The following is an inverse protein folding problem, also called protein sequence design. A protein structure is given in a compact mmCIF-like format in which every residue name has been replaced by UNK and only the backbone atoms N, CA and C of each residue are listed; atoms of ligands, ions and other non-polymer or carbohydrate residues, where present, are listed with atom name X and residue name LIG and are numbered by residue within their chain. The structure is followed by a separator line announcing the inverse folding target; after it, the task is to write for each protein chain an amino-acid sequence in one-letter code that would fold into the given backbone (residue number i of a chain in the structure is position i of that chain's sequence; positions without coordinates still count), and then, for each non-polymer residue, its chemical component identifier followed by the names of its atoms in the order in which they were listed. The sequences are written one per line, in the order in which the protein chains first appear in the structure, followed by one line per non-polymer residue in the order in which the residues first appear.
data_IF_827224471132
#
_entry.id   IF_827224471132
#
_cell.length_a   1.000
_cell.length_b   1.000
_cell.length_c   1.000
_cell.angle_alpha   90.00
_cell.angle_beta   90.00
_cell.angle_gamma   90.00
#
_symmetry.space_group_name_H-M   'P 1'
#
loop_
_entity.id
_entity.type
_entity.pdbx_description
1 polymer ?
#
# COMPACT_ATOMS: atom_id res chain seq x y z
N UNK A 1 -1.73 -21.26 -14.56
CA UNK A 1 -0.94 -21.76 -13.12
C UNK A 1 -2.33 -22.20 -11.99
N UNK A 2 -1.89 -23.65 -11.77
CA UNK A 2 -3.55 -24.21 -11.34
C UNK A 2 -3.82 -23.94 -10.25
N UNK A 3 -4.97 -23.76 -9.83
CA UNK A 3 -5.76 -23.32 -8.57
C UNK A 3 -5.39 -23.94 -7.24
N UNK A 4 -5.06 -25.28 -7.54
CA UNK A 4 -4.58 -26.49 -6.36
C UNK A 4 -3.28 -26.17 -6.20
N UNK A 5 -2.36 -25.37 -7.02
CA UNK A 5 -0.59 -24.49 -6.86
C UNK A 5 -1.00 -23.31 -5.56
N UNK A 6 -1.88 -23.13 -6.03
CA UNK A 6 -2.41 -21.55 -5.24
C UNK A 6 -2.23 -22.03 -3.17
N UNK A 7 -3.36 -22.85 -3.53
CA UNK A 7 -4.12 -23.52 -2.33
C UNK A 7 -3.16 -24.35 -1.45
N UNK A 8 -1.87 -24.40 -2.07
CA UNK A 8 -1.18 -25.25 -1.34
C UNK A 8 0.24 -24.77 -0.50
N UNK A 9 1.00 -25.45 0.18
CA UNK A 9 1.95 -25.42 1.32
C UNK A 9 2.83 -24.28 -0.01
N UNK A 10 3.12 -24.65 -0.99
CA UNK A 10 3.99 -23.88 -2.08
C UNK A 10 3.40 -22.66 -2.09
N UNK A 11 2.11 -21.91 -2.09
CA UNK A 11 2.09 -20.85 -1.74
C UNK A 11 2.68 -19.43 -1.58
N UNK A 12 3.49 -20.25 -0.03
CA UNK A 12 4.06 -19.15 0.27
C UNK A 12 5.87 -19.22 -0.35
N UNK A 13 6.19 -20.04 -0.90
CA UNK A 13 7.20 -19.63 -1.80
C UNK A 13 7.30 -19.54 -3.07
N UNK A 14 6.00 -19.50 -3.45
CA UNK A 14 6.15 -18.44 -4.69
C UNK A 14 5.74 -16.94 -4.17
N UNK A 15 4.82 -16.55 -3.20
CA UNK A 15 5.36 -15.14 -2.89
C UNK A 15 6.69 -14.60 -2.34
N UNK A 16 7.43 -15.74 -1.80
CA UNK A 16 9.04 -15.44 -1.28
C UNK A 16 9.98 -15.09 -2.61
N UNK A 17 10.02 -16.30 -3.55
CA UNK A 17 10.27 -16.38 -4.78
C UNK A 17 9.74 -15.36 -5.38
N UNK A 18 8.71 -14.74 -5.40
CA UNK A 18 8.18 -13.27 -6.61
C UNK A 18 8.96 -12.35 -5.88
N UNK A 19 8.26 -12.07 -4.59
CA UNK A 19 9.29 -10.87 -4.14
C UNK A 19 11.07 -10.65 -4.30
N UNK A 20 11.64 -11.74 -4.14
CA UNK A 20 13.12 -11.83 -4.24
C UNK A 20 13.44 -11.57 -5.74
N UNK A 21 12.67 -12.58 -6.89
CA UNK A 21 13.00 -12.11 -7.97
C UNK A 21 12.64 -10.83 -8.67
N UNK A 22 11.66 -9.83 -8.16
CA UNK A 22 11.03 -8.66 -8.40
C UNK A 22 12.19 -7.56 -7.81
N UNK A 23 12.48 -8.28 -6.69
CA UNK A 23 13.82 -6.79 -6.01
C UNK A 23 15.01 -7.40 -6.69
N UNK A 24 15.40 -8.49 -7.20
CA UNK A 24 16.62 -8.42 -8.21
C UNK A 24 16.66 -7.79 -9.60
N UNK A 25 15.39 -7.44 -10.10
CA UNK A 25 14.79 -7.78 -11.22
C UNK A 25 15.03 -5.94 -11.20
N UNK A 26 14.23 -5.32 -9.95
CA UNK A 26 14.33 -3.75 -9.99
C UNK A 26 15.54 -3.26 -9.33
N UNK A 27 16.28 -4.09 -8.63
CA UNK A 27 18.06 -3.70 -8.30
C UNK A 27 19.01 -3.75 -10.01
N UNK A 28 18.69 -4.82 -10.43
CA UNK A 28 19.29 -4.86 -12.27
C UNK A 28 19.27 -3.90 -12.80
N UNK A 29 17.61 -3.49 -12.90
CA UNK A 29 17.04 -1.93 -13.95
C UNK A 29 18.09 -1.16 -13.09
N UNK A 30 17.71 -0.55 -11.83
CA UNK A 30 18.56 0.80 -11.50
C UNK A 30 20.29 0.54 -11.49
N UNK A 31 20.85 -0.41 -11.48
CA UNK A 31 22.22 -0.68 -12.04
C UNK A 31 22.57 -0.58 -13.42
N UNK A 32 21.81 -1.24 -14.62
CA UNK A 32 22.08 -1.40 -15.66
C UNK A 32 21.89 -0.27 -16.72
N UNK A 33 20.51 0.10 -16.27
CA UNK A 33 19.62 0.79 -17.28
C UNK A 33 19.99 2.62 -16.69
N UNK A 34 19.75 3.09 -17.71
CA UNK A 34 19.89 4.97 -17.75
C UNK A 34 18.60 5.29 -17.02
N UNK A 35 18.39 5.58 -16.05
CA UNK A 35 17.53 5.94 -15.01
C UNK A 35 16.12 6.34 -15.49
N UNK A 36 16.14 6.96 -17.01
CA UNK A 36 14.90 7.53 -17.62
C UNK A 36 14.23 6.75 -18.20
N UNK A 37 15.08 5.35 -18.67
CA UNK A 37 14.27 4.48 -19.52
C UNK A 37 14.30 3.33 -18.19
N UNK A 38 14.61 3.42 -16.79
CA UNK A 38 14.22 2.32 -15.77
C UNK A 38 12.94 2.65 -15.01
N UNK A 39 12.77 4.31 -14.98
CA UNK A 39 12.30 4.53 -14.06
C UNK A 39 10.86 4.38 -14.30
N UNK A 40 9.76 4.00 -15.15
CA UNK A 40 8.34 3.36 -15.67
C UNK A 40 8.68 1.72 -15.14
N UNK A 41 9.33 1.28 -15.24
CA UNK A 41 9.77 -0.50 -15.00
C UNK A 41 9.79 -0.51 -13.52
N UNK A 42 10.22 0.56 -13.07
CA UNK A 42 10.91 0.23 -11.87
C UNK A 42 10.21 0.51 -11.02
N UNK A 43 9.10 1.84 -10.82
CA UNK A 43 8.22 1.85 -10.16
C UNK A 43 6.98 1.05 -10.27
N UNK A 44 6.69 0.12 -11.77
CA UNK A 44 5.42 -1.15 -11.32
C UNK A 44 6.37 -1.66 -10.82
N UNK A 45 7.81 -2.37 -10.55
CA UNK A 45 8.72 -3.19 -9.53
C UNK A 45 8.30 -2.88 -8.23
N UNK A 46 8.59 -1.44 -8.48
CA UNK A 46 8.49 -0.98 -6.33
C UNK A 46 7.05 -1.11 -5.77
N UNK A 47 6.19 -0.85 -6.69
CA UNK A 47 4.57 -0.94 -6.58
C UNK A 47 4.02 -2.69 -6.34
N UNK A 48 4.46 -3.27 -6.90
CA UNK A 48 4.72 -5.16 -6.95
C UNK A 48 5.06 -5.64 -5.96
N UNK A 49 6.04 -5.08 -5.37
CA UNK A 49 7.05 -5.76 -4.26
C UNK A 49 6.02 -5.05 -3.12
N UNK A 50 5.76 -3.73 -2.75
CA UNK A 50 4.95 -3.17 -1.61
C UNK A 50 3.25 -3.82 -1.97
N UNK A 51 2.78 -4.24 -3.15
CA UNK A 51 1.47 -5.03 -3.05
C UNK A 51 2.44 -7.03 -2.64
N UNK A 52 3.31 -7.46 -2.49
CA UNK A 52 3.26 -8.66 -1.91
C UNK A 52 3.82 -8.04 -0.73
N UNK A 53 4.15 -7.10 -0.08
CA UNK A 53 4.64 -6.69 1.20
C UNK A 53 3.31 -6.61 1.92
N UNK A 54 2.35 -6.58 1.50
CA UNK A 54 0.61 -6.63 2.06
C UNK A 54 0.25 -7.70 2.53
N UNK A 55 1.15 -9.42 2.23
CA UNK A 55 0.64 -10.39 2.44
C UNK A 55 1.08 -10.81 4.09
N UNK A 56 2.16 -9.77 3.77
CA UNK A 56 3.16 -10.35 4.92
C UNK A 56 2.32 -9.48 6.01
N UNK A 57 1.93 -8.41 5.83
CA UNK A 57 1.16 -7.21 6.69
C UNK A 57 0.33 -8.06 6.85
N UNK A 58 -0.34 -9.07 6.90
CA UNK A 58 -1.50 -9.70 6.82
C UNK A 58 -0.54 -11.30 7.71
N UNK A 59 0.08 -11.37 7.73
CA UNK A 59 0.96 -12.27 8.17
C UNK A 59 0.56 -14.17 7.61
N UNK A 60 0.13 -13.85 6.46
CA UNK A 60 -0.24 -14.74 5.68
C UNK A 60 1.11 -15.89 5.07
N UNK A 61 2.57 -15.69 4.48
CA UNK A 61 3.26 -15.77 3.73
C UNK A 61 4.04 -17.17 5.32
N UNK A 62 4.02 -16.68 6.59
CA UNK A 62 4.67 -17.16 7.11
C UNK A 62 3.79 -17.58 8.61
N UNK A 63 3.77 -18.94 9.45
CA UNK A 63 2.72 -19.95 10.43
C UNK A 63 3.27 -18.47 11.86
N UNK A 64 4.38 -17.92 11.88
CA UNK A 64 4.67 -17.05 13.09
C UNK A 64 5.13 -15.66 12.60
N UNK A 65 3.80 -14.84 13.02
CA UNK A 65 3.99 -13.38 12.32
C UNK A 65 5.18 -12.51 12.76
N UNK A 66 5.82 -13.43 13.40
CA UNK A 66 7.13 -12.70 13.81
C UNK A 66 8.44 -12.46 12.37
N UNK A 67 8.11 -13.77 12.02
CA UNK A 67 8.69 -13.62 10.58
C UNK A 67 8.47 -12.89 9.86
N UNK A 68 7.01 -12.71 9.64
CA UNK A 68 6.83 -11.60 7.96
C UNK A 68 7.18 -10.29 9.11
N UNK A 69 7.38 -9.78 9.83
CA UNK A 69 7.43 -8.40 10.91
C UNK A 69 8.86 -8.50 9.90
N UNK A 70 9.72 -9.23 10.50
CA UNK A 70 11.25 -9.25 9.73
C UNK A 70 11.67 -9.05 8.64
N UNK A 71 10.63 -9.92 7.54
CA UNK A 71 10.57 -9.38 5.78
C UNK A 71 10.37 -8.08 5.80
N UNK A 72 8.94 -7.81 6.35
CA UNK A 72 8.74 -5.97 6.22
C UNK A 72 9.71 -5.55 6.50
N UNK A 73 10.33 -5.37 7.65
CA UNK A 73 11.35 -4.77 8.39
C UNK A 73 12.11 -4.43 7.07
N UNK A 74 13.27 -5.88 6.84
CA UNK A 74 14.34 -5.70 5.54
C UNK A 74 13.77 -5.51 4.76
N UNK A 75 12.83 -5.31 3.64
CA UNK A 75 11.61 -4.44 2.87
C UNK A 75 11.68 -3.18 2.72
N UNK A 76 11.94 -2.57 4.70
CA UNK A 76 11.83 -1.00 4.50
C UNK A 76 12.46 -0.32 4.25
N UNK A 77 13.96 -0.95 5.33
CA UNK A 77 15.68 -0.56 4.61
C UNK A 77 15.91 -0.87 3.39
N UNK A 78 15.53 -1.60 2.15
CA UNK A 78 16.08 -1.86 1.17
C UNK A 78 15.64 -1.05 0.39
N UNK A 79 14.19 -0.83 0.82
CA UNK A 79 13.29 0.21 0.39
C UNK A 79 13.50 1.71 0.73
N UNK A 80 14.43 2.07 1.42
CA UNK A 80 14.62 3.35 2.04
C UNK A 80 13.16 3.72 2.30
N UNK A 81 12.17 3.52 2.88
CA UNK A 81 11.14 3.40 3.66
C UNK A 81 11.14 4.23 4.97
N UNK A 82 12.44 4.10 5.83
CA UNK A 82 12.75 4.91 7.23
C UNK A 82 11.11 4.61 7.95
N UNK A 83 10.61 3.72 8.23
CA UNK A 83 9.69 3.13 8.97
C UNK A 83 8.33 3.08 8.57
N UNK A 84 8.28 3.92 6.80
CA UNK A 84 6.60 3.63 6.49
C UNK A 84 6.26 2.63 6.44
N UNK A 85 7.00 1.19 6.28
CA UNK A 85 6.05 0.22 6.09
C UNK A 85 5.14 -0.50 7.30
N UNK A 86 6.17 -0.14 8.65
CA UNK A 86 5.52 -0.72 9.67
C UNK A 86 4.31 0.49 10.02
N UNK A 87 4.44 1.89 9.36
CA UNK A 87 3.76 2.72 9.41
C UNK A 87 2.14 2.36 9.04
N UNK A 88 2.56 1.76 7.74
CA UNK A 88 1.45 1.57 6.65
C UNK A 88 0.93 0.07 7.36
N UNK A 89 1.50 -0.28 7.84
CA UNK A 89 1.05 -1.83 8.33
C UNK A 89 0.02 -1.29 9.45
N UNK A 90 0.52 -0.86 10.21
CA UNK A 90 -0.33 -0.26 11.49
C UNK A 90 -1.63 0.05 11.37
N UNK A 91 -1.42 1.63 10.44
CA UNK A 91 -3.03 2.02 9.65
C UNK A 91 -3.92 1.33 9.19
N UNK A 92 -2.82 0.54 8.19
CA UNK A 92 -3.97 -0.67 7.30
C UNK A 92 -4.61 -1.85 8.21
N UNK A 93 -3.99 -2.20 9.47
CA UNK A 93 -4.49 -3.42 10.12
C UNK A 93 -5.77 -2.49 10.96
N UNK A 94 -5.48 -1.17 11.25
CA UNK A 94 -6.51 -0.11 12.20
C UNK A 94 -7.67 -0.62 11.27
N UNK A 95 -7.55 -0.06 9.78
CA UNK A 95 -8.34 0.17 9.07
C UNK A 95 -9.37 -0.98 8.42
N UNK A 96 -8.70 -2.55 8.56
CA UNK A 96 -9.28 -3.71 8.69
C UNK A 96 -10.22 -3.81 9.42
N UNK A 97 -9.73 -3.67 10.80
CA UNK A 97 -10.82 -3.32 11.88
C UNK A 97 -11.51 -2.60 12.42
N UNK A 98 -11.57 -1.84 11.96
CA UNK A 98 -12.24 -0.31 12.35
C UNK A 98 -12.90 0.42 10.81
N UNK A 99 -12.53 -0.26 9.61
CA UNK A 99 -12.90 -0.10 8.46
C UNK A 99 -13.83 0.84 7.79
N UNK A 100 -13.29 1.82 7.80
CA UNK A 100 -14.60 3.54 7.63
C UNK A 100 -15.38 3.94 8.48
N UNK A 101 -14.57 3.58 10.10
CA UNK A 101 -15.49 3.37 11.20
C UNK A 101 -14.76 4.29 12.48
N UNK A 102 -15.18 4.40 13.17
CA UNK A 102 -14.47 5.38 14.27
C UNK A 102 -13.12 4.46 15.16
N UNK A 103 -12.09 4.65 14.58
CA UNK A 103 -10.79 4.21 14.96
C UNK A 103 -9.99 3.49 13.68
N UNK A 104 -10.70 4.40 12.39
CA UNK A 104 -10.00 4.14 11.25
C UNK A 104 -9.54 5.60 10.81
N UNK A 105 -8.11 5.68 10.17
CA UNK A 105 -7.13 6.77 9.72
C UNK A 105 -7.70 7.37 8.65
N UNK A 106 -8.65 6.55 8.24
CA UNK A 106 -9.42 7.30 7.11
C UNK A 106 -10.73 8.07 7.06
N UNK A 107 -11.70 7.30 8.05
CA UNK A 107 -12.45 7.83 8.59
C UNK A 107 -12.46 9.37 9.46
N UNK A 108 -11.08 9.22 10.53
CA UNK A 108 -10.35 10.86 11.65
C UNK A 108 -10.42 11.62 9.75
N UNK A 109 -9.71 11.30 8.91
CA UNK A 109 -9.27 12.35 7.74
C UNK A 109 -11.04 12.95 6.93
N UNK A 110 -11.71 11.51 7.15
CA UNK A 110 -13.01 11.96 6.08
C UNK A 110 -13.94 13.03 7.21
N UNK A 111 -13.65 13.51 8.64
CA UNK A 111 -14.39 13.94 9.35
C UNK A 111 -13.68 14.85 10.07
N UNK A 112 -11.82 15.56 9.48
CA UNK A 112 -11.77 16.83 9.61
C UNK A 112 -11.95 17.74 8.06
N UNK A 113 -13.06 18.19 8.09
CA UNK A 113 -13.61 19.72 7.62
C UNK A 113 -13.03 20.37 6.18
N UNK A 114 -13.57 20.46 5.18
CA UNK A 114 -13.34 21.19 4.09
C UNK A 114 -12.46 22.38 4.35
N UNK A 115 -11.18 22.06 4.03
CA UNK A 115 -10.38 23.18 3.67
C UNK A 115 -10.77 24.46 3.22
N UNK A 116 -10.69 25.61 3.18
CA UNK A 116 -11.29 27.01 2.92
C UNK A 116 -10.45 26.78 1.53
N UNK A 117 -8.93 26.30 1.18
CA UNK A 117 -8.11 26.75 0.63
C UNK A 117 -8.25 25.03 -0.78
N UNK A 118 -8.89 25.31 -1.28
CA UNK A 118 -8.71 24.30 -2.25
C UNK A 118 -7.54 23.68 -2.63
N UNK A 119 -6.57 24.34 -2.58
CA UNK A 119 -4.81 23.92 -3.11
C UNK A 119 -4.53 23.24 -1.80
N UNK A 120 -4.36 23.81 -0.94
CA UNK A 120 -3.80 23.69 0.52
C UNK A 120 -4.91 22.13 0.75
N UNK A 121 -5.54 22.25 0.69
CA UNK A 121 -6.74 20.34 0.48
C UNK A 121 -6.16 19.74 -0.65
N UNK A 122 -5.64 19.78 -1.46
CA UNK A 122 -5.22 18.81 -2.40
C UNK A 122 -4.02 18.90 -2.39
N UNK A 123 -2.67 19.42 -1.44
CA UNK A 123 -1.65 18.90 -1.24
C UNK A 123 -1.88 18.38 0.26
N UNK A 124 -2.56 18.63 1.14
CA UNK A 124 -2.76 17.91 2.47
C UNK A 124 -3.28 16.39 1.93
N UNK A 125 -3.94 16.23 0.80
CA UNK A 125 -4.89 15.15 0.84
C UNK A 125 -3.88 14.01 0.05
N UNK A 126 -2.43 14.71 -0.40
CA UNK A 126 -1.59 13.89 -0.72
C UNK A 126 -0.64 12.52 0.25
N UNK A 127 -0.96 11.41 0.08
CA UNK A 127 -0.82 10.57 0.94
C UNK A 127 0.57 10.45 1.70
N UNK A 128 1.70 11.33 0.78
CA UNK A 128 3.19 11.72 1.64
C UNK A 128 2.81 12.71 2.82
N UNK A 129 1.43 13.47 2.93
CA UNK A 129 1.79 14.42 3.99
C UNK A 129 0.73 13.30 4.77
N UNK A 130 -0.24 12.92 4.37
CA UNK A 130 -0.81 11.72 5.49
C UNK A 130 0.24 11.23 5.95
N UNK A 131 1.35 10.08 5.32
CA UNK A 131 2.44 9.98 5.99
C UNK A 131 2.93 10.43 7.16
N UNK A 132 3.45 11.25 7.07
CA UNK A 132 4.01 12.40 7.87
C UNK A 132 3.19 12.75 9.18
N UNK A 133 2.08 13.34 9.01
CA UNK A 133 1.02 13.35 9.97
C UNK A 133 1.25 11.78 11.11
N UNK A 134 0.75 10.70 10.31
CA UNK A 134 0.61 9.50 10.87
C UNK A 134 2.11 8.90 11.46
N UNK A 135 2.95 9.41 11.05
CA UNK A 135 4.50 9.42 11.80
C UNK A 135 4.67 9.65 13.05
N UNK A 136 4.43 11.43 13.39
CA UNK A 136 3.75 12.05 14.68
C UNK A 136 3.16 11.23 15.37
N UNK A 137 1.84 10.73 15.08
CA UNK A 137 0.69 10.17 15.59
C UNK A 137 1.09 9.22 16.25
N UNK A 138 1.96 8.44 15.44
CA UNK A 138 2.38 6.81 15.47
C UNK A 138 2.91 6.86 16.77
N UNK A 139 4.14 8.46 17.17
CA UNK A 139 5.21 8.32 17.89
C UNK A 139 4.36 8.79 19.19
N UNK A 140 3.06 9.32 18.96
CA UNK A 140 2.59 9.98 20.29
C UNK A 140 1.04 8.58 20.71
N UNK A 141 1.73 7.54 20.28
CA UNK A 141 0.75 6.28 20.53
C UNK A 141 -0.98 6.48 19.79
N UNK A 142 -1.36 7.26 19.50
CA UNK A 142 -2.14 7.52 19.00
C UNK A 142 -2.94 6.03 17.67
N UNK A 143 -1.75 5.27 17.05
CA UNK A 143 -1.96 4.13 16.27
C UNK A 143 -1.50 3.06 17.33
N UNK A 144 -2.82 2.38 17.29
CA UNK A 144 -2.51 0.94 18.30
C UNK A 144 -1.42 -0.13 18.10
N UNK A 145 -1.88 -0.20 16.77
CA UNK A 145 -0.48 -1.36 16.13
C UNK A 145 0.65 -0.84 15.86
N UNK A 146 0.68 0.37 15.13
CA UNK A 146 2.15 1.00 15.29
C UNK A 146 3.21 0.80 16.71
N UNK A 147 4.36 0.43 16.49
CA UNK A 147 5.31 0.49 17.50
C UNK A 147 6.72 1.14 17.55
N UNK A 148 6.57 2.12 18.00
CA UNK A 148 7.75 3.47 18.13
C UNK A 148 9.27 3.00 17.70
N UNK A 149 9.62 1.53 18.51
CA UNK A 149 11.09 0.85 18.55
C UNK A 149 11.24 0.24 17.25
N UNK A 150 9.85 -0.14 16.42
CA UNK A 150 10.34 -0.58 15.07
C UNK A 150 10.41 0.46 14.46
N UNK A 151 9.64 1.73 13.85
CA UNK A 151 9.72 2.70 13.29
C UNK A 151 11.41 2.96 13.68
N UNK A 152 11.54 3.47 14.82
CA UNK A 152 13.28 3.50 15.27
C UNK A 152 13.87 2.66 14.29
N UNK A 153 13.86 1.45 14.56
CA UNK A 153 14.78 -0.01 13.97
C UNK A 153 14.54 0.08 12.67
N UNK A 154 13.30 0.54 11.82
CA UNK A 154 13.60 0.59 10.42
C UNK A 154 14.00 2.13 9.81
N UNK A 155 14.25 3.03 10.11
CA UNK A 155 14.64 4.13 10.10
C UNK A 155 16.30 4.03 10.27
N UNK A 156 16.56 3.75 11.12
CA UNK A 156 18.07 3.43 10.92
C UNK A 156 18.73 2.04 10.46
N UNK A 157 17.78 1.11 10.21
CA UNK A 157 17.95 0.13 8.81
C UNK A 157 17.93 0.64 7.57
N UNK A 158 17.29 1.52 7.13
CA UNK A 158 17.01 2.57 6.06
C UNK A 158 18.60 3.44 5.94
N UNK A 159 19.21 4.20 6.88
CA UNK A 159 20.15 4.72 7.30
C UNK A 159 21.44 3.97 7.03
N UNK A 160 21.88 2.47 7.26
CA UNK A 160 22.82 1.91 7.35
C UNK A 160 22.86 1.27 5.43
N UNK A 161 21.53 1.55 5.34
CA UNK A 161 21.34 0.91 3.54
C UNK A 161 21.49 2.14 2.56
N UNK A 162 21.53 3.43 3.17
CA UNK A 162 21.79 4.65 2.28
C UNK A 162 23.77 4.15 2.47
N UNK A 163 24.29 4.39 3.68
CA UNK A 163 25.93 3.80 3.97
C UNK A 163 26.12 2.76 2.86
N UNK A 164 25.64 2.08 3.15
CA UNK A 164 26.03 0.84 2.34
C UNK A 164 26.48 1.12 0.97
N UNK A 165 25.09 1.69 0.06
CA UNK A 165 25.23 2.14 -1.39
C UNK A 165 26.18 3.70 -1.38
N UNK A 166 26.05 3.91 -0.32
CA UNK A 166 27.53 5.21 -0.33
C UNK A 166 29.24 4.59 -0.27
N UNK A 167 29.26 3.79 0.29
CA UNK A 167 30.72 2.85 0.94
C UNK A 167 30.79 2.07 -0.38
N UNK A 168 29.97 1.60 -1.22
CA UNK A 168 30.16 0.74 -2.37
C UNK A 168 30.60 1.65 -3.80
N UNK A 169 30.36 3.06 -3.76
CA UNK A 169 30.25 4.34 -4.24
C UNK A 169 29.26 4.30 -5.71
N UNK A 170 28.27 3.59 -4.83
CA UNK A 170 26.65 3.53 -5.85
C UNK A 170 25.69 4.80 -4.92
N UNK A 171 25.93 5.76 -5.03
CA UNK A 171 25.19 6.77 -3.73
C UNK A 171 24.10 6.94 -5.25
N UNK A 172 24.04 7.34 -6.77
CA UNK A 172 23.39 7.25 -7.84
C UNK A 172 22.09 6.58 -6.93
N UNK A 173 22.29 4.89 -6.41
CA UNK A 173 21.22 3.95 -6.53
C UNK A 173 19.95 4.88 -5.33
N UNK A 174 20.61 5.84 -3.77
CA UNK A 174 19.87 5.65 -2.91
C UNK A 174 18.69 6.91 -3.44
N UNK A 175 19.25 8.26 -4.38
CA UNK A 175 17.91 8.92 -5.07
C UNK A 175 17.29 8.71 -5.44
N UNK A 176 17.34 7.37 -6.50
CA UNK A 176 16.37 6.43 -7.57
C UNK A 176 16.40 6.25 -6.31
N UNK A 177 16.20 5.22 -5.58
CA UNK A 177 15.09 4.46 -4.15
C UNK A 177 14.18 5.61 -3.90
N UNK A 178 15.17 6.63 -2.75
CA UNK A 178 13.82 7.87 -2.79
C UNK A 178 12.79 8.29 -3.52
N UNK A 179 13.15 8.83 -5.06
CA UNK A 179 12.22 8.47 -5.69
C UNK A 179 11.22 8.28 -6.59
N UNK A 180 11.59 6.74 -6.41
CA UNK A 180 10.94 5.73 -6.95
C UNK A 180 9.35 5.13 -5.74
N UNK A 181 10.31 5.66 -4.40
CA UNK A 181 9.39 5.52 -3.15
C UNK A 181 8.37 6.41 -3.09
N UNK A 182 9.49 7.89 -2.96
CA UNK A 182 8.02 8.78 -3.37
C UNK A 182 6.97 8.96 -3.50
N UNK A 183 6.99 8.76 -5.43
CA UNK A 183 6.37 8.47 -6.46
C UNK A 183 5.45 6.77 -6.24
N UNK A 184 5.99 6.24 -6.02
CA UNK A 184 4.96 4.93 -5.53
C UNK A 184 4.06 5.31 -4.62
N UNK A 185 4.56 5.89 -3.21
CA UNK A 185 3.47 6.39 -2.45
C UNK A 185 2.53 7.15 -2.51
N UNK A 186 3.26 8.06 -3.53
CA UNK A 186 2.45 9.63 -3.71
C UNK A 186 1.29 9.17 -5.20
N UNK A 187 1.53 8.13 -5.70
CA UNK A 187 0.64 7.94 -7.13
C UNK A 187 -0.23 6.77 -6.90
N UNK A 188 0.69 5.56 -7.15
CA UNK A 188 -0.36 4.32 -7.18
C UNK A 188 -0.88 4.19 -5.87
N UNK A 189 -0.23 4.45 -4.67
CA UNK A 189 -1.44 3.75 -3.47
C UNK A 189 -2.30 5.03 -3.27
N UNK A 190 -1.91 6.44 -3.19
CA UNK A 190 -2.80 7.61 -3.23
C UNK A 190 -4.54 7.41 -4.51
N UNK A 191 -4.20 6.73 -5.90
CA UNK A 191 -4.97 6.64 -6.81
C UNK A 191 -5.72 5.22 -6.20
N UNK A 192 -5.02 4.03 -5.90
CA UNK A 192 -5.98 2.99 -5.38
C UNK A 192 -6.68 3.37 -4.20
N UNK A 193 -6.55 4.42 -2.92
CA UNK A 193 -7.26 4.87 -1.52
C UNK A 193 -8.45 5.51 -1.97
N UNK A 194 -8.27 6.11 -2.87
CA UNK A 194 -9.01 7.33 -3.78
C UNK A 194 -10.62 6.35 -3.95
N UNK A 195 -10.43 4.99 -5.15
CA UNK A 195 -10.74 4.16 -5.49
C UNK A 195 -11.58 3.17 -4.67
N UNK A 196 -10.70 2.49 -3.66
CA UNK A 196 -11.30 1.31 -3.03
C UNK A 196 -12.47 2.14 -1.87
N UNK A 197 -11.96 3.46 -1.69
CA UNK A 197 -12.71 3.79 -0.19
C UNK A 197 -14.05 5.00 -0.59
N UNK A 198 -14.28 5.36 -1.88
CA UNK A 198 -14.73 6.87 -2.00
C UNK A 198 -15.97 5.77 -3.59
N UNK A 199 -17.34 6.40 -3.14
CA UNK A 199 -18.46 6.18 -4.00
C UNK A 199 -19.11 7.26 -4.21
N UNK A 200 -20.33 7.42 -5.15
CA UNK A 200 -20.95 8.10 -5.34
C UNK A 200 -22.16 8.29 -4.24
N UNK A 201 -22.89 9.49 -3.65
CA UNK A 201 -23.48 10.04 -2.95
C UNK A 201 -24.71 9.02 -3.13
N UNK A 202 -25.48 8.52 -2.32
CA UNK A 202 -26.35 7.49 -2.29
C UNK A 202 -26.19 6.18 -2.39
N UNK A 203 -24.90 5.71 -3.05
CA UNK A 203 -24.27 4.45 -3.54
C UNK A 203 -24.28 3.43 -2.29
N UNK A 204 -25.49 2.77 -2.10
CA UNK A 204 -24.83 0.91 -1.21
C UNK A 204 -23.95 0.31 -1.23
N UNK A 205 -23.22 0.33 -2.33
CA UNK A 205 -21.76 -0.26 -2.83
C UNK A 205 -20.79 -0.22 -1.96
N UNK A 206 -20.20 -1.29 -0.88
CA UNK A 206 -18.93 -1.33 -0.40
C UNK A 206 -17.84 -1.64 -0.96
N UNK A 207 -17.14 -0.15 -1.27
CA UNK A 207 -15.71 -0.56 -1.58
C UNK A 207 -15.64 -0.94 -3.18
N UNK A 208 -15.08 -0.24 -4.45
CA UNK A 208 -15.14 -0.33 -5.72
C UNK A 208 -14.60 -1.46 -5.74
N UNK A 209 -15.13 -2.49 -6.57
CA UNK A 209 -14.23 -3.32 -8.18
C UNK A 209 -14.23 -2.50 -8.73
N UNK A 210 -12.93 -2.43 -9.36
CA UNK A 210 -12.19 -1.98 -11.05
C UNK A 210 -11.90 -2.78 -11.47
N UNK A 211 -11.70 -2.52 -12.56
CA UNK A 211 -10.45 -3.44 -13.39
C UNK A 211 -9.33 -2.34 -13.77
N UNK A 212 -8.06 -2.94 -13.23
CA UNK A 212 -6.97 -2.20 -13.01
C UNK A 212 -5.87 -2.61 -14.08
N UNK A 213 -5.38 -1.90 -15.00
CA UNK A 213 -4.40 -1.69 -16.29
C UNK A 213 -3.32 -2.24 -15.56
N UNK A 214 -2.61 -2.21 -14.89
CA UNK A 214 -1.47 -2.90 -14.36
C UNK A 214 -1.74 -4.44 -14.24
N UNK A 215 -1.05 -4.73 -15.41
CA UNK A 215 -1.31 -6.50 -15.43
C UNK A 215 -0.61 -7.34 -14.46
N UNK A 216 -1.06 -8.07 -13.59
CA UNK A 216 -0.31 -8.79 -12.53
C UNK A 216 -0.90 -8.99 -11.23
N UNK A 217 -1.55 -7.43 -10.77
CA UNK A 217 -2.20 -7.17 -9.64
C UNK A 217 -3.89 -7.04 -10.22
N UNK A 218 -4.39 -7.66 -9.54
CA UNK A 218 -5.93 -7.95 -9.88
C UNK A 218 -6.37 -7.00 -8.60
N UNK A 219 -5.75 -5.93 -8.80
CA UNK A 219 -6.54 -4.75 -7.44
C UNK A 219 -7.61 -4.81 -6.88
N UNK A 220 -8.58 -4.25 -7.91
CA UNK A 220 -9.65 -5.32 -8.10
C UNK A 220 -10.18 -6.65 -7.03
N UNK A 221 -9.15 -7.30 -6.33
CA UNK A 221 -10.03 -7.96 -5.52
C UNK A 221 -9.36 -7.50 -4.15
N UNK A 222 -8.66 -7.10 -3.82
CA UNK A 222 -7.77 -6.35 -2.23
C UNK A 222 -9.54 -5.91 -1.45
N UNK A 223 -10.68 -5.47 -2.00
CA UNK A 223 -11.71 -5.15 -1.51
C UNK A 223 -12.21 -6.03 -0.80
N UNK A 224 -12.06 -7.51 -1.25
CA UNK A 224 -12.33 -8.94 -0.40
C UNK A 224 -11.90 -9.18 0.59
N UNK A 225 -10.40 -8.84 0.22
CA UNK A 225 -9.42 -8.84 1.66
C UNK A 225 -9.92 -8.27 2.82
N UNK A 226 -10.44 -7.39 2.75
CA UNK A 226 -10.61 -6.36 4.16
C UNK A 226 -12.03 -7.19 4.89
N UNK A 227 -12.75 -7.81 4.37
CA UNK A 227 -13.80 -9.12 4.88
C UNK A 227 -12.51 -10.43 5.24
N UNK A 228 -11.67 -10.82 4.10
CA UNK A 228 -11.35 -11.97 4.46
C UNK A 228 -9.54 -11.98 5.06
N UNK A 229 -9.29 -11.28 5.83
CA UNK A 229 -7.86 -10.56 5.71
C UNK A 229 -6.69 -12.14 5.44
N UNK A 230 -7.10 -13.64 5.97
CA UNK A 230 -5.97 -14.91 6.08
C UNK A 230 -6.15 -14.73 4.81
N UNK A 231 -7.03 -14.55 3.78
CA UNK A 231 -7.10 -15.62 2.26
C UNK A 231 -6.11 -14.38 1.82
N UNK A 232 -5.04 -15.46 0.82
CA UNK A 232 -4.21 -14.56 -0.02
C UNK A 232 -4.68 -13.80 -1.09
N UNK A 233 -4.11 -12.71 -1.25
CA UNK A 233 -4.84 -11.96 -2.71
C UNK A 233 -5.28 -12.56 -3.82
N UNK A 234 -3.91 -13.50 -4.35
CA UNK A 234 -4.69 -14.49 -5.82
C UNK A 234 -5.23 -15.50 -5.63
N UNK A 235 -6.17 -15.72 -4.54
CA UNK A 235 -7.00 -16.52 -4.19
C UNK A 235 -8.59 -15.54 -4.19
N UNK A 236 -8.04 -14.52 -3.80
CA UNK A 236 -9.89 -14.05 -4.29
C UNK A 236 -10.56 -13.92 -5.25
N UNK A 237 -11.61 -13.70 -5.44
CA UNK A 237 -12.41 -13.35 -6.62
C UNK A 237 -13.29 -12.30 -6.65
N UNK A 238 -13.57 -11.82 -8.01
CA UNK A 238 -14.79 -10.46 -7.85
C UNK A 238 -15.96 -10.90 -7.75
N UNK A 239 -16.68 -10.10 -7.06
CA UNK A 239 -18.18 -10.33 -6.74
C UNK A 239 -19.40 -9.38 -7.34
N UNK A 240 -18.87 -8.47 -7.84
CA UNK A 240 -19.74 -7.82 -8.88
C UNK A 240 -19.75 -7.75 -10.25
N UNK A 241 -20.73 -8.45 -10.41
CA UNK A 241 -21.20 -8.12 -11.86
C UNK A 241 -20.77 -7.85 -12.92
N UNK A 242 -20.19 -6.12 -12.63
CA UNK A 242 -19.76 -4.99 -13.68
C UNK A 242 -18.64 -4.31 -12.98
N UNK A 243 -17.55 -4.85 -12.47
CA UNK A 243 -16.32 -3.94 -12.44
C UNK A 243 -16.56 -2.80 -13.19
N UNK A 244 -15.85 -1.75 -12.17
CA UNK A 244 -15.36 -0.38 -12.36
C UNK A 244 -14.29 -0.24 -13.71
N UNK A 245 -14.72 0.40 -15.01
CA UNK A 245 -13.50 0.39 -15.84
C UNK A 245 -12.19 1.23 -16.24
N UNK A 246 -11.17 0.47 -16.27
CA UNK A 246 -9.87 1.43 -15.47
C UNK A 246 -9.89 2.64 -15.64
N UNK A 247 -10.01 3.38 -16.63
CA UNK A 247 -10.03 4.84 -16.75
C UNK A 247 -10.96 5.64 -15.24
N UNK A 248 -11.25 4.64 -14.78
CA UNK A 248 -11.32 5.02 -12.62
C UNK A 248 -11.09 5.17 -12.24
N UNK A 249 -9.60 4.39 -12.68
CA UNK A 249 -8.39 4.34 -11.55
C UNK A 249 -7.94 5.69 -11.23
N UNK A 250 -7.80 6.44 -12.82
CA UNK A 250 -7.38 7.86 -12.89
C UNK A 250 -8.23 8.56 -12.23
N UNK A 251 -10.08 8.67 -12.54
CA UNK A 251 -10.25 9.64 -12.68
C UNK A 251 -11.03 10.02 -11.43
N UNK A 252 -10.96 9.03 -10.33
CA UNK A 252 -11.50 8.74 -9.23
C UNK A 252 -10.62 9.80 -8.02
N UNK A 253 -9.21 9.81 -8.05
CA UNK A 253 -8.45 10.15 -7.32
C UNK A 253 -8.82 11.73 -7.41
N UNK A 254 -8.94 12.33 -8.84
CA UNK A 254 -9.52 13.65 -9.41
C UNK A 254 -10.63 13.91 -8.12
N UNK A 255 -11.76 13.10 -8.56
CA UNK A 255 -12.88 13.46 -8.48
C UNK A 255 -13.31 13.48 -6.74
N UNK A 256 -12.30 12.53 -5.73
CA UNK A 256 -12.43 12.43 -4.40
C UNK A 256 -11.71 13.57 -3.66
N UNK A 257 -10.20 13.98 -4.63
CA UNK A 257 -9.59 14.67 -3.56
C UNK A 257 -9.65 16.65 -4.15
N UNK A 258 -9.47 16.45 -5.61
CA UNK A 258 -10.05 17.77 -6.23
C UNK A 258 -11.18 18.24 -6.45
N UNK A 259 -12.43 17.33 -7.07
CA UNK A 259 -14.14 17.68 -7.20
C UNK A 259 -14.64 17.90 -6.09
N UNK A 260 -13.97 16.74 -5.26
CA UNK A 260 -14.97 16.81 -3.98
C UNK A 260 -15.91 15.96 -4.12
N UNK A 261 -16.62 15.31 -5.04
CA UNK A 261 -17.60 14.66 -5.56
C UNK A 261 -18.28 13.14 -4.98
N UNK A 262 -16.94 12.62 -4.62
CA UNK A 262 -17.70 11.27 -4.35
C UNK A 262 -17.19 11.41 -2.38
N UNK A 263 -17.89 10.23 -1.67
CA UNK A 263 -18.29 10.01 -0.86
C UNK A 263 -17.71 9.02 -0.05
N UNK A 264 -16.74 9.18 1.46
CA UNK A 264 -16.00 7.75 1.98
C UNK A 264 -17.38 7.14 1.90
N UNK A 265 -17.41 5.78 1.30
CA UNK A 265 -18.06 4.36 1.41
C UNK A 265 -18.66 3.99 2.94
N UNK A 266 -19.89 3.58 3.55
CA UNK A 266 -19.91 3.02 4.35
C UNK A 266 -19.54 1.76 4.53
N UNK A 267 -18.86 0.93 5.32
CA UNK A 267 -18.84 -0.57 5.69
C UNK A 267 -20.25 -1.07 5.35
N UNK A 268 -19.96 -2.44 4.74
CA UNK A 268 -21.23 -2.89 4.83
C UNK A 268 -21.53 -4.08 6.46
N UNK A 269 -23.00 -3.60 6.50
CA UNK A 269 -23.49 -4.52 7.69
C UNK A 269 -23.18 -5.38 7.46
N UNK A 270 -22.31 -6.06 8.20
CA UNK A 270 -22.32 -7.48 8.38
C UNK A 270 -23.63 -8.11 8.70
N UNK A 271 -24.00 -8.96 7.72
CA UNK A 271 -25.18 -10.12 8.05
C UNK A 271 -25.02 -10.57 9.38
N UNK A 272 -26.10 -10.26 10.19
CA UNK A 272 -25.87 -10.67 11.56
C UNK A 272 -25.94 -12.81 10.97
N UNK A 273 -25.08 -13.37 11.39
CA UNK A 273 -24.71 -14.67 11.09
C UNK A 273 -25.31 -14.92 12.54
#
# INVERSE_FOLDING_TARGET
MSAALLRSRHAAWLTHGSAAVMTVALFALLLRVPFAYAFVPAVLLTHRIGVMMHEYIHGIPFRRYANCLRVLAFFDGVMLMFGLLELFRATHLSHHRWLNGEGDSAFDNARVKRHPNRVLGALLALEVTQHLKFYWEALHGKHPFARPRRIAFCFAWSCCCIAAWCLIGRADIVWKLLLLTAFTTSVPVSLRGAVEHHAEPGHDGFANEYRTLIPLFNLNRHIHHHEQPALPWYLLEFRTPEPLHPRHYYTYWFRTYVRKELVLMQPMQRARR
#
